data_IF_472872832059
#
_entry.id   IF_472872832059
#
_cell.length_a   1.000
_cell.length_b   1.000
_cell.length_c   1.000
_cell.angle_alpha   90.00
_cell.angle_beta   90.00
_cell.angle_gamma   90.00
#
_symmetry.space_group_name_H-M   'P 1'
#
loop_
_entity.id
_entity.type
_entity.pdbx_description
1 polymer ?
#
# COMPACT_ATOMS: atom_id res chain seq x y z
N UNK A 1 -27.21 -10.05 22.03
CA UNK A 1 -25.98 -9.14 21.80
C UNK A 1 -25.01 -9.90 20.81
N UNK A 2 -24.70 -9.70 20.24
CA UNK A 2 -23.39 -10.38 19.36
C UNK A 2 -21.92 -10.21 20.11
N UNK A 3 -22.12 -11.06 20.16
CA UNK A 3 -20.77 -11.53 21.23
C UNK A 3 -19.02 -11.39 20.28
N UNK A 4 -18.12 -9.93 20.64
CA UNK A 4 -17.33 -10.42 19.19
C UNK A 4 -15.78 -10.91 20.05
N UNK A 5 -15.48 -11.04 19.27
CA UNK A 5 -13.73 -10.85 19.26
C UNK A 5 -13.28 -9.70 19.03
N UNK A 6 -12.52 -9.01 20.21
CA UNK A 6 -12.08 -7.40 19.79
C UNK A 6 -10.48 -8.59 19.37
N UNK A 7 -9.95 -8.10 18.32
CA UNK A 7 -8.45 -8.28 18.08
C UNK A 7 -7.74 -7.55 19.51
N UNK A 8 -6.62 -8.64 19.88
CA UNK A 8 -6.10 -8.10 20.80
C UNK A 8 -4.44 -8.46 20.39
N UNK A 9 -3.58 -7.32 20.63
CA UNK A 9 -2.38 -8.04 20.54
C UNK A 9 -1.40 -8.91 21.36
N UNK A 10 -0.57 -8.76 21.13
CA UNK A 10 0.44 -10.04 21.57
C UNK A 10 0.90 -9.66 22.83
N UNK A 11 0.90 -8.91 23.37
CA UNK A 11 0.68 -7.69 24.64
C UNK A 11 -0.13 -7.75 25.54
N UNK A 12 -1.78 -8.36 24.96
CA UNK A 12 -2.71 -8.30 25.72
C UNK A 12 -3.87 -6.88 25.68
N UNK A 13 -2.75 -6.01 24.68
CA UNK A 13 -3.66 -4.64 24.62
C UNK A 13 -4.72 -4.71 23.68
N UNK A 14 -6.47 -4.43 24.09
CA UNK A 14 -7.20 -4.50 23.32
C UNK A 14 -7.22 -3.29 22.11
N UNK A 15 -7.46 -3.79 20.23
CA UNK A 15 -7.15 -2.61 19.54
C UNK A 15 -8.70 -2.13 19.33
N UNK A 16 -9.06 -1.03 19.89
CA UNK A 16 -9.94 -0.02 19.74
C UNK A 16 -9.81 0.60 18.51
N UNK A 17 -10.18 0.16 17.13
CA UNK A 17 -10.16 0.17 15.89
C UNK A 17 -11.20 1.00 15.41
N UNK A 18 -12.97 0.47 15.61
CA UNK A 18 -14.07 0.56 15.09
C UNK A 18 -14.80 0.84 16.39
N UNK A 19 -15.60 2.05 16.09
CA UNK A 19 -17.04 1.89 16.96
C UNK A 19 -18.27 1.52 16.11
N UNK A 20 -19.06 1.59 16.83
CA UNK A 20 -20.78 0.95 15.96
C UNK A 20 -21.71 1.80 16.19
N UNK A 21 -22.00 2.61 14.94
CA UNK A 21 -23.49 3.88 15.37
C UNK A 21 -24.33 2.93 14.44
N UNK A 22 -26.04 3.65 15.08
CA UNK A 22 -26.95 3.36 14.14
C UNK A 22 -27.02 4.95 13.41
N UNK A 23 -26.79 4.70 11.80
CA UNK A 23 -27.05 6.05 10.77
C UNK A 23 -28.10 5.72 10.40
N UNK A 24 -29.26 6.85 10.24
CA UNK A 24 -29.94 6.71 9.14
C UNK A 24 -29.45 6.71 7.56
N UNK A 25 -30.15 5.65 7.28
CA UNK A 25 -29.86 5.94 5.96
C UNK A 25 -31.11 6.17 4.87
N UNK A 26 -30.61 6.81 3.79
CA UNK A 26 -31.96 7.53 2.72
C UNK A 26 -31.75 6.26 2.27
N UNK A 27 -33.52 5.28 1.79
CA UNK A 27 -33.38 4.58 0.62
C UNK A 27 -33.33 4.95 -0.83
N UNK A 28 -33.44 4.20 -1.59
CA UNK A 28 -33.20 5.03 -2.85
C UNK A 28 -34.60 6.04 -3.61
N UNK A 29 -35.50 5.17 -3.16
CA UNK A 29 -36.95 5.82 -3.45
C UNK A 29 -36.97 7.42 -2.68
N UNK A 30 -36.17 7.99 -1.61
CA UNK A 30 -35.70 9.16 -1.34
C UNK A 30 -36.49 9.71 0.09
N UNK A 31 -37.49 8.68 0.18
CA UNK A 31 -38.90 8.91 1.01
C UNK A 31 -38.77 8.03 2.70
N UNK A 32 -38.00 7.07 1.89
CA UNK A 32 -38.23 6.04 3.56
C UNK A 32 -36.51 6.18 3.97
N UNK A 33 -36.66 6.33 5.54
CA UNK A 33 -35.01 6.41 6.06
C UNK A 33 -35.60 4.83 6.87
N UNK A 34 -33.92 4.07 6.95
CA UNK A 34 -33.72 2.67 7.63
C UNK A 34 -32.89 3.00 8.55
N UNK A 35 -32.60 2.71 9.74
CA UNK A 35 -31.61 2.58 10.66
C UNK A 35 -30.77 1.50 10.50
N UNK A 36 -29.13 1.92 10.00
CA UNK A 36 -28.25 0.76 9.91
C UNK A 36 -26.91 0.69 11.28
N UNK A 37 -27.32 -0.40 11.31
CA UNK A 37 -26.09 -0.68 12.59
C UNK A 37 -24.75 -0.31 11.76
N UNK A 38 -24.11 1.07 11.25
CA UNK A 38 -22.31 1.22 10.73
C UNK A 38 -21.25 0.30 11.57
N UNK A 39 -20.48 -0.03 11.13
CA UNK A 39 -19.17 0.00 12.02
C UNK A 39 -18.28 1.54 10.97
N UNK A 40 -17.93 2.21 12.19
CA UNK A 40 -17.43 3.23 11.82
C UNK A 40 -15.59 3.11 12.48
N UNK A 41 -14.57 3.90 11.96
CA UNK A 41 -13.40 3.98 12.56
C UNK A 41 -13.24 4.83 13.33
N UNK A 42 -12.59 4.55 14.33
CA UNK A 42 -12.52 5.41 15.58
C UNK A 42 -11.28 6.14 15.72
N UNK A 43 -11.70 7.56 16.09
CA UNK A 43 -10.75 8.69 16.02
C UNK A 43 -9.95 8.37 16.54
N UNK A 44 -9.72 7.72 18.01
CA UNK A 44 -8.33 7.22 18.87
C UNK A 44 -7.83 6.01 18.13
N UNK A 45 -8.44 5.88 16.80
CA UNK A 45 -7.73 4.34 16.51
C UNK A 45 -5.51 4.85 15.87
N UNK A 46 -5.10 4.10 16.24
CA UNK A 46 -3.55 4.33 15.64
C UNK A 46 -4.04 4.37 13.81
N UNK A 47 -4.91 3.46 13.50
CA UNK A 47 -5.04 4.08 11.99
C UNK A 47 -5.65 4.91 11.51
N UNK A 48 -6.27 5.95 12.40
CA UNK A 48 -7.04 6.79 12.08
C UNK A 48 -5.70 8.48 11.95
N UNK A 49 -6.25 8.80 10.58
CA UNK A 49 -5.08 9.87 10.11
C UNK A 49 -6.24 11.22 10.34
N UNK A 50 -5.27 11.92 11.36
CA UNK A 50 -6.10 13.07 12.02
C UNK A 50 -6.35 14.60 11.21
N UNK A 51 -4.98 14.17 9.99
CA UNK A 51 -4.96 15.49 8.65
C UNK A 51 -5.71 14.58 7.68
N UNK A 52 -6.43 15.36 6.63
CA UNK A 52 -7.28 14.37 5.59
C UNK A 52 -5.92 15.39 4.56
N UNK A 53 -5.13 13.92 4.02
CA UNK A 53 -4.26 14.25 2.73
C UNK A 53 -4.73 14.65 1.78
N UNK A 54 -4.36 15.49 1.10
CA UNK A 54 -4.93 15.76 -0.62
C UNK A 54 -4.79 14.47 -1.25
N UNK A 55 -5.42 14.98 -2.43
CA UNK A 55 -5.50 13.83 -3.56
C UNK A 55 -4.32 13.77 -4.19
N UNK A 56 -3.45 13.81 -4.30
CA UNK A 56 -1.51 14.03 -4.60
C UNK A 56 -1.56 13.02 -3.56
N UNK A 57 -1.88 13.01 -2.24
CA UNK A 57 -0.46 12.58 -1.40
C UNK A 57 -0.88 11.23 -1.10
N UNK A 58 -2.08 10.90 -0.70
CA UNK A 58 -3.21 9.93 -1.27
C UNK A 58 -2.80 9.07 -2.38
N UNK A 59 -2.65 9.76 -3.30
CA UNK A 59 -2.13 8.68 -4.80
C UNK A 59 -0.89 8.54 -4.64
N UNK A 60 0.02 9.21 -4.46
CA UNK A 60 1.67 8.45 -4.01
C UNK A 60 1.36 7.38 -3.18
N UNK A 61 1.28 7.84 -1.71
CA UNK A 61 0.87 6.65 -1.24
C UNK A 61 0.45 5.21 -1.61
N UNK A 62 -1.11 5.48 -1.96
CA UNK A 62 -2.06 4.32 -2.91
C UNK A 62 -0.59 3.58 -4.15
N UNK A 63 -0.42 4.33 -5.28
CA UNK A 63 0.65 3.88 -5.86
C UNK A 63 1.28 2.94 -5.86
N UNK A 64 1.66 2.82 -4.52
CA UNK A 64 2.84 1.75 -3.99
C UNK A 64 2.47 0.67 -3.13
N UNK A 65 1.02 1.15 -2.50
CA UNK A 65 1.01 0.16 -1.38
C UNK A 65 0.30 -0.92 -1.53
N UNK A 66 0.44 -1.90 -0.68
CA UNK A 66 0.35 -3.10 -0.74
C UNK A 66 0.27 -4.08 0.35
N UNK A 67 -0.74 -5.02 0.89
CA UNK A 67 -0.02 -6.10 1.71
C UNK A 67 -0.99 -7.69 1.59
N UNK A 68 -1.13 -8.02 2.50
CA UNK A 68 -1.64 -9.41 2.70
C UNK A 68 -2.98 -9.49 1.87
N UNK A 69 -3.91 -8.43 1.29
CA UNK A 69 -5.33 -9.20 0.73
C UNK A 69 -5.24 -8.02 -0.72
N UNK A 70 -3.61 -7.69 -1.13
CA UNK A 70 -3.09 -7.44 -2.36
C UNK A 70 -2.93 -5.73 -2.20
N UNK A 71 -3.20 -5.51 -3.63
CA UNK A 71 -2.74 -3.77 -3.73
C UNK A 71 -3.77 -2.39 -3.18
N UNK A 72 -3.67 -1.63 -2.54
CA UNK A 72 -4.14 -0.44 -2.39
C UNK A 72 -4.97 -0.62 -3.59
N UNK A 73 -4.38 0.02 -4.92
CA UNK A 73 -5.16 0.04 -6.23
C UNK A 73 -5.94 -0.40 -6.19
N UNK A 74 -5.74 -1.93 -7.08
CA UNK A 74 -6.54 -3.11 -6.58
C UNK A 74 -8.15 -2.61 -5.93
N UNK A 75 -7.64 -2.43 -4.69
CA UNK A 75 -9.13 -2.04 -3.71
C UNK A 75 -9.86 -0.83 -4.04
N UNK A 76 -9.05 0.21 -4.80
CA UNK A 76 -9.78 1.08 -4.89
C UNK A 76 -10.48 0.72 -6.61
N UNK A 77 -9.74 0.36 -7.26
CA UNK A 77 -10.49 -0.61 -8.32
C UNK A 77 -11.83 -1.22 -7.91
N UNK A 78 -11.48 -2.04 -7.67
CA UNK A 78 -12.86 -3.00 -7.20
C UNK A 78 -13.89 -2.04 -6.55
N UNK A 79 -13.38 -1.22 -5.80
CA UNK A 79 -14.76 -0.20 -4.77
C UNK A 79 -15.43 0.58 -5.97
N UNK A 80 -14.35 1.07 -6.93
CA UNK A 80 -15.10 1.88 -7.92
C UNK A 80 -15.70 1.38 -8.79
N UNK A 81 -15.80 -0.06 -9.06
CA UNK A 81 -15.75 -0.94 -10.43
C UNK A 81 -17.84 -1.08 -9.78
N UNK A 82 -17.86 -1.65 -8.35
CA UNK A 82 -18.63 -2.07 -7.55
C UNK A 82 -19.88 -0.94 -8.12
N UNK A 83 -19.11 0.56 -7.22
CA UNK A 83 -20.00 1.72 -7.39
C UNK A 83 -20.63 1.75 -8.71
N UNK A 84 -19.92 1.91 -9.69
CA UNK A 84 -20.45 2.20 -10.96
C UNK A 84 -21.17 0.70 -11.69
N UNK A 85 -21.48 -0.33 -10.91
CA UNK A 85 -22.29 -1.59 -11.11
C UNK A 85 -23.76 -1.00 -10.68
N UNK A 86 -23.44 -0.65 -9.31
CA UNK A 86 -25.04 0.00 -8.72
C UNK A 86 -25.24 1.17 -8.77
N UNK A 87 -24.65 2.08 -10.52
CA UNK A 87 -24.91 3.14 -10.59
C UNK A 87 -25.07 4.22 -9.92
N UNK A 88 -24.30 3.79 -8.30
CA UNK A 88 -23.91 5.17 -7.18
C UNK A 88 -23.69 6.68 -7.84
N UNK A 89 -24.17 7.55 -7.97
CA UNK A 89 -23.07 8.76 -8.43
C UNK A 89 -23.29 9.32 -7.13
N UNK A 90 -22.48 10.10 -6.61
CA UNK A 90 -22.20 10.87 -5.89
C UNK A 90 -20.74 11.80 -5.17
N UNK A 91 -21.10 13.24 -4.15
CA UNK A 91 -19.30 13.42 -4.55
C UNK A 91 -18.33 12.56 -4.06
N UNK A 92 -18.55 11.39 -2.98
CA UNK A 92 -17.76 11.22 -2.86
C UNK A 92 -17.80 9.72 -3.76
N UNK A 93 -18.37 9.53 -4.54
CA UNK A 93 -17.57 8.78 -6.11
C UNK A 93 -16.92 9.18 -6.67
N UNK A 94 -17.12 10.80 -7.17
CA UNK A 94 -16.35 11.42 -7.81
C UNK A 94 -15.31 11.93 -7.31
N UNK A 95 -14.82 12.39 -6.23
CA UNK A 95 -13.26 12.27 -5.42
C UNK A 95 -12.67 11.04 -5.79
N UNK A 96 -13.48 9.90 -5.22
CA UNK A 96 -12.69 8.38 -5.84
C UNK A 96 -12.41 8.43 -7.13
N UNK A 97 -13.32 8.73 -8.36
CA UNK A 97 -12.61 8.73 -9.21
C UNK A 97 -11.03 9.53 -9.61
N UNK A 98 -11.13 10.61 -9.36
CA UNK A 98 -10.65 11.63 -8.84
C UNK A 98 -8.89 10.90 -8.67
N UNK A 99 -9.18 10.37 -7.25
CA UNK A 99 -8.41 9.92 -6.81
C UNK A 99 -7.43 8.48 -7.44
N UNK A 100 -8.26 7.45 -8.18
CA UNK A 100 -8.39 7.20 -9.08
C UNK A 100 -7.75 7.26 -10.04
N UNK A 101 -8.03 8.45 -11.55
CA UNK A 101 -7.47 8.81 -11.83
C UNK A 101 -5.72 9.21 -11.60
N UNK A 102 -5.52 9.74 -10.43
CA UNK A 102 -4.39 10.03 -9.86
C UNK A 102 -3.42 9.12 -9.38
N UNK A 103 -4.26 7.96 -9.44
CA UNK A 103 -3.35 6.91 -8.52
C UNK A 103 -2.61 6.64 -10.08
N UNK A 104 -3.17 6.46 -10.84
CA UNK A 104 -2.38 5.78 -12.23
C UNK A 104 -1.10 6.40 -13.19
N UNK A 105 -1.88 7.92 -12.78
CA UNK A 105 -0.63 8.97 -13.03
C UNK A 105 0.74 8.34 -12.78
N UNK A 106 0.53 8.19 -11.42
CA UNK A 106 1.62 8.30 -10.55
C UNK A 106 2.24 6.55 -11.19
N UNK A 107 1.61 5.51 -10.75
CA UNK A 107 1.67 4.27 -11.31
C UNK A 107 2.53 4.18 -12.73
N UNK A 108 2.50 5.62 -13.84
CA UNK A 108 3.30 5.61 -14.78
C UNK A 108 4.73 6.00 -14.53
N UNK A 109 5.23 6.91 -13.06
CA UNK A 109 6.23 7.10 -12.86
C UNK A 109 6.98 5.85 -11.87
N UNK A 110 6.56 5.11 -11.75
CA UNK A 110 6.72 3.99 -10.97
C UNK A 110 8.30 3.03 -11.74
N UNK A 111 9.37 3.10 -11.26
CA UNK A 111 10.58 2.30 -12.34
C UNK A 111 9.85 1.01 -12.26
N UNK A 112 10.12 0.63 -14.02
CA UNK A 112 10.04 -0.43 -14.23
C UNK A 112 10.53 -1.92 -13.83
N UNK A 113 11.06 -1.98 -12.64
CA UNK A 113 11.03 -3.08 -11.74
C UNK A 113 9.72 -2.86 -10.73
N UNK A 114 9.59 -1.61 -9.97
CA UNK A 114 8.50 -1.81 -9.26
C UNK A 114 7.04 -2.09 -9.53
N UNK A 115 6.72 -1.59 -11.06
CA UNK A 115 5.94 -1.72 -11.91
C UNK A 115 5.30 -2.94 -11.94
N UNK A 116 6.35 -4.05 -12.54
CA UNK A 116 6.33 -5.41 -13.01
C UNK A 116 6.28 -6.23 -11.69
N UNK A 117 6.81 -5.62 -10.34
CA UNK A 117 6.43 -6.11 -9.33
C UNK A 117 5.26 -6.49 -8.64
N UNK A 118 4.07 -4.83 -8.71
CA UNK A 118 3.03 -4.67 -8.59
C UNK A 118 1.77 -5.44 -9.65
N UNK A 119 2.18 -5.11 -10.72
CA UNK A 119 1.44 -6.40 -11.71
C UNK A 119 1.24 -7.47 -11.64
N UNK A 120 2.36 -8.10 -11.08
CA UNK A 120 2.45 -9.71 -10.77
C UNK A 120 2.16 -10.07 -9.50
N UNK A 121 2.30 -9.26 -8.26
CA UNK A 121 1.64 -9.27 -7.10
C UNK A 121 -0.09 -9.15 -7.42
N UNK A 122 -0.20 -8.40 -8.24
CA UNK A 122 -2.24 -8.30 -7.99
C UNK A 122 -2.45 -9.42 -8.92
N UNK A 123 -2.05 -10.29 -9.54
CA UNK A 123 -2.39 -11.80 -10.03
C UNK A 123 -1.97 -12.69 -9.12
N UNK A 124 -1.61 -12.07 -7.80
CA UNK A 124 -1.62 -13.11 -7.07
C UNK A 124 -3.46 -13.78 -6.17
N UNK A 125 -3.79 -14.79 -5.58
CA UNK A 125 -5.25 -14.95 -5.47
C UNK A 125 -5.41 -15.00 -4.06
N UNK A 126 -4.13 -15.75 -3.56
CA UNK A 126 -4.53 -16.85 -2.36
C UNK A 126 -3.88 -15.27 -1.04
N UNK A 127 -4.13 -15.88 -0.17
CA UNK A 127 -3.47 -15.18 1.06
C UNK A 127 -2.03 -15.60 1.32
N UNK A 128 -1.61 -16.32 1.26
CA UNK A 128 0.03 -17.60 1.37
C UNK A 128 0.72 -17.06 0.14
N UNK A 129 0.14 -16.89 -1.10
CA UNK A 129 0.85 -16.23 -2.35
C UNK A 129 1.76 -15.24 -2.15
N UNK A 130 0.72 -14.20 -1.12
CA UNK A 130 0.94 -13.20 -1.18
C UNK A 130 1.56 -12.81 -0.03
N UNK A 131 1.69 -13.55 0.75
CA UNK A 131 2.54 -13.50 2.21
C UNK A 131 4.29 -14.26 1.95
N UNK A 132 4.03 -14.95 1.03
CA UNK A 132 5.04 -15.44 0.54
C UNK A 132 6.06 -14.39 -0.58
N UNK A 133 5.63 -14.05 -1.38
CA UNK A 133 5.52 -12.53 -2.22
C UNK A 133 6.27 -11.69 -1.27
N UNK A 134 5.63 -11.12 -0.36
CA UNK A 134 6.12 -9.99 0.64
C UNK A 134 7.37 -10.82 0.63
N UNK A 135 7.56 -11.67 1.64
CA UNK A 135 9.19 -12.13 2.19
C UNK A 135 9.84 -12.23 1.42
N UNK A 136 9.64 -12.58 0.19
CA UNK A 136 10.96 -12.35 -0.62
C UNK A 136 11.59 -11.25 -1.23
N UNK A 137 10.05 -10.33 -1.49
CA UNK A 137 10.48 -9.11 -1.68
C UNK A 137 11.83 -8.29 -0.26
N UNK A 138 10.99 -8.44 0.63
CA UNK A 138 11.67 -8.08 2.03
C UNK A 138 13.46 -9.06 1.79
N UNK A 139 13.37 -9.75 1.55
CA UNK A 139 14.66 -10.63 1.70
C UNK A 139 15.48 -10.19 0.65
N UNK A 140 14.64 -9.78 -0.80
CA UNK A 140 15.39 -9.62 -1.59
C UNK A 140 16.28 -8.37 -1.75
N UNK A 141 15.52 -6.91 -0.96
CA UNK A 141 16.05 -5.92 -0.63
C UNK A 141 17.22 -5.47 0.28
N UNK A 142 16.88 -6.73 1.46
CA UNK A 142 18.21 -6.99 2.25
C UNK A 142 19.20 -7.15 1.38
N UNK A 143 19.51 -8.38 0.76
CA UNK A 143 20.20 -8.71 -0.22
C UNK A 143 21.31 -7.85 -0.85
N UNK A 144 20.21 -6.86 -1.71
CA UNK A 144 20.33 -5.73 -2.84
C UNK A 144 21.29 -4.52 -1.84
N UNK A 145 20.54 -4.48 -1.29
CA UNK A 145 21.61 -3.11 0.24
C UNK A 145 22.62 -3.91 0.51
N UNK A 146 23.13 -5.03 0.83
CA UNK A 146 23.98 -5.51 1.37
C UNK A 146 25.20 -5.50 0.50
N UNK A 147 24.98 -6.23 -1.08
CA UNK A 147 25.79 -5.83 -1.85
C UNK A 147 25.97 -4.51 -2.19
N UNK A 148 25.36 -3.43 -2.10
CA UNK A 148 25.81 -2.28 -2.62
C UNK A 148 26.43 -1.49 -1.11
N UNK A 149 26.30 -1.97 0.00
CA UNK A 149 27.15 -1.67 0.86
C UNK A 149 28.57 -2.31 0.59
N UNK A 150 28.75 -3.37 0.31
CA UNK A 150 30.02 -4.10 -0.13
C UNK A 150 30.33 -3.77 -1.04
N UNK A 151 30.07 -3.39 -2.25
CA UNK A 151 30.48 -2.46 -3.36
C UNK A 151 31.52 -0.64 -2.58
N UNK A 152 30.66 -0.81 -1.62
CA UNK A 152 30.95 0.68 -0.88
C UNK A 152 32.47 0.50 -0.22
N UNK A 153 32.42 -0.63 0.30
CA UNK A 153 33.25 -0.60 1.35
C UNK A 153 34.52 -1.40 0.60
N UNK A 154 34.55 -2.43 -0.43
CA UNK A 154 35.24 -2.84 -1.14
C UNK A 154 35.84 -2.12 -2.66
N UNK A 155 35.18 -1.06 -2.58
CA UNK A 155 35.81 -0.35 -3.39
C UNK A 155 36.99 -0.29 -3.41
N UNK A 156 37.80 -0.25 -3.26
CA UNK A 156 39.63 0.00 -3.17
C UNK A 156 39.98 0.66 -4.51
N UNK A 157 40.42 1.61 -4.40
CA UNK A 157 40.95 2.36 -5.54
C UNK A 157 42.30 1.96 -6.20
N UNK A 158 42.01 1.60 -7.39
CA UNK A 158 43.32 0.95 -7.70
C UNK A 158 44.65 1.81 -7.42
N UNK A 159 45.59 1.09 -6.80
CA UNK A 159 46.52 1.68 -6.05
C UNK A 159 47.76 1.76 -7.35
N UNK A 160 47.71 2.83 -7.93
CA UNK A 160 48.94 3.09 -9.06
C UNK A 160 49.74 2.53 -8.48
N UNK A 161 50.37 1.69 -9.07
CA UNK A 161 51.33 0.60 -9.09
C UNK A 161 52.41 1.36 -9.67
N UNK A 162 52.99 2.60 -9.52
CA UNK A 162 53.69 3.73 -10.20
C UNK A 162 55.16 3.20 -9.35
N UNK A 163 56.07 2.54 -10.08
CA UNK A 163 57.24 2.24 -10.04
C UNK A 163 57.88 0.93 -10.25
N UNK A 164 58.13 0.36 -11.69
CA UNK A 164 60.00 0.51 -11.75
C UNK A 164 59.52 -0.90 -12.90
N UNK A 165 59.97 0.00 -13.96
CA UNK A 165 61.08 0.40 -15.40
C UNK A 165 62.36 1.00 -15.47
N UNK A 166 63.17 0.96 -14.06
CA UNK A 166 64.62 1.54 -14.34
C UNK A 166 65.27 0.16 -14.52
N UNK A 167 65.99 -0.47 -15.40
CA UNK A 167 67.48 -1.37 -15.26
C UNK A 167 67.00 -2.49 -15.60
N UNK A 168 67.53 -3.34 -16.66
CA UNK A 168 68.37 -3.68 -17.00
C UNK A 168 68.09 -4.31 -19.24
N UNK A 169 69.20 -4.31 -19.96
CA UNK A 169 70.54 -4.51 -20.06
C UNK A 169 70.72 -4.04 -21.27
N UNK A 170 71.99 -3.86 -21.27
CA UNK A 170 73.32 -4.09 -22.14
C UNK A 170 73.46 -3.91 -23.63
#
# INVERSE_FOLDING_TARGET
FIQRETPIYVDGTKMDIYTYDFLPIIMPDEKTIEWALTCVVNSNSQFYLPMTLSIKQQAQIISRAYGINGTNFQYLHNTLHTYRQLSIIDTFTEEMEELYAAVNIYRQYLTDYERRWLESFEKLTTKDERELAIELRKTNNILMRRQKLFHRTYSIEPIVTTKYNRMISV
#
